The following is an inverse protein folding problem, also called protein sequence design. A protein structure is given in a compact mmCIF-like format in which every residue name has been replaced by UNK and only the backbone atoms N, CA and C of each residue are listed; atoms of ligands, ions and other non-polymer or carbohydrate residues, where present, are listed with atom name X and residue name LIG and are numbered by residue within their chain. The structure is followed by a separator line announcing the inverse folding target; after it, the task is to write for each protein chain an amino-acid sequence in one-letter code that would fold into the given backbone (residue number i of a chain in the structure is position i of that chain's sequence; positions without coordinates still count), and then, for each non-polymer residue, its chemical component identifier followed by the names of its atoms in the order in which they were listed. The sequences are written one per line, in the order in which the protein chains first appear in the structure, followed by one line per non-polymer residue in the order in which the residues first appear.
data_IF_508245955703
#
_entry.id   IF_508245955703
#
_cell.length_a   1.000
_cell.length_b   1.000
_cell.length_c   1.000
_cell.angle_alpha   90.00
_cell.angle_beta   90.00
_cell.angle_gamma   90.00
#
_symmetry.space_group_name_H-M   'P 1'
#
loop_
_entity.id
_entity.type
_entity.pdbx_description
1 polymer ?
#
# COMPACT_ATOMS: atom_id res chain seq x y z
N UNK A 1 -14.56 38.86 13.11
CA UNK A 1 -13.48 38.12 13.34
C UNK A 1 -13.76 37.00 14.55
N UNK A 2 -14.27 37.20 15.58
CA UNK A 2 -15.33 36.40 16.62
C UNK A 2 -15.61 35.28 16.15
N UNK A 3 -16.69 35.57 15.65
CA UNK A 3 -17.56 34.39 14.66
C UNK A 3 -17.05 33.54 13.59
N UNK A 4 -15.93 33.94 12.81
CA UNK A 4 -15.71 33.50 11.91
C UNK A 4 -14.40 31.77 12.56
N UNK A 5 -13.92 32.61 13.68
CA UNK A 5 -13.24 31.59 15.03
C UNK A 5 -14.13 30.75 15.37
N UNK A 6 -15.15 30.90 15.76
CA UNK A 6 -16.49 29.87 16.53
C UNK A 6 -16.99 29.26 15.33
N UNK A 7 -17.53 29.44 14.14
CA UNK A 7 -18.18 29.00 13.24
C UNK A 7 -16.48 27.46 12.40
N UNK A 8 -15.69 28.02 12.50
CA UNK A 8 -14.16 26.89 12.33
C UNK A 8 -14.52 25.94 13.75
N UNK A 9 -14.45 26.68 15.28
CA UNK A 9 -14.76 25.68 16.01
C UNK A 9 -15.53 24.41 15.89
N UNK A 10 -17.28 25.41 15.83
CA UNK A 10 -18.25 24.43 15.51
C UNK A 10 -18.24 23.22 14.93
N UNK A 11 -17.73 24.00 13.06
CA UNK A 11 -16.99 23.01 12.38
C UNK A 11 -16.24 21.59 12.28
N UNK A 12 -15.24 22.01 13.13
CA UNK A 12 -14.55 21.33 13.80
C UNK A 12 -14.93 20.38 14.91
N UNK A 13 -15.57 21.04 15.96
CA UNK A 13 -16.46 20.34 16.98
C UNK A 13 -17.65 18.78 16.31
N UNK A 14 -18.42 19.25 15.20
CA UNK A 14 -19.18 18.53 14.48
C UNK A 14 -18.39 17.39 13.77
N UNK A 15 -17.24 17.51 13.05
CA UNK A 15 -16.33 16.79 12.59
C UNK A 15 -15.80 15.54 13.73
N UNK A 16 -15.11 16.17 14.77
CA UNK A 16 -15.40 15.19 15.56
C UNK A 16 -16.17 14.19 16.28
N UNK A 17 -17.44 14.92 16.33
CA UNK A 17 -18.69 14.39 16.42
C UNK A 17 -19.46 13.45 15.80
N UNK A 18 -19.30 13.04 14.76
CA UNK A 18 -19.15 12.35 13.46
C UNK A 18 -18.30 12.35 12.88
N UNK A 19 -17.30 11.71 13.52
CA UNK A 19 -16.10 10.00 13.49
C UNK A 19 -16.99 8.88 13.71
N UNK A 20 -17.47 8.81 12.73
CA UNK A 20 -18.34 7.27 12.47
C UNK A 20 -17.33 5.80 12.76
N UNK A 21 -17.56 5.20 13.24
CA UNK A 21 -16.58 4.14 13.85
C UNK A 21 -16.13 3.42 12.42
N UNK A 22 -16.26 3.41 11.46
CA UNK A 22 -16.45 2.82 9.79
C UNK A 22 -15.12 4.06 8.97
N UNK A 23 -14.92 4.78 8.71
CA UNK A 23 -13.64 5.73 8.48
C UNK A 23 -12.60 5.75 9.66
N UNK A 24 -12.57 5.51 10.77
CA UNK A 24 -11.61 5.32 11.71
C UNK A 24 -10.68 3.99 11.69
N UNK A 25 -11.84 2.81 11.12
CA UNK A 25 -11.25 1.76 11.05
C UNK A 25 -10.59 1.46 10.01
N UNK A 26 -11.44 2.27 9.14
CA UNK A 26 -10.79 1.88 7.54
C UNK A 26 -8.93 2.28 7.53
N UNK A 27 -9.02 3.81 8.52
CA UNK A 27 -7.24 4.45 8.35
C UNK A 27 -6.49 3.52 9.68
N UNK A 28 -7.01 3.09 10.18
CA UNK A 28 -6.53 2.20 11.42
C UNK A 28 -5.99 0.59 10.34
N UNK A 29 -6.72 0.85 9.78
CA UNK A 29 -6.70 -0.80 8.71
C UNK A 29 -5.47 -0.33 7.55
N UNK A 30 -5.77 0.99 7.53
CA UNK A 30 -4.49 1.54 6.47
C UNK A 30 -3.35 1.22 7.13
N UNK A 31 -2.91 2.00 8.51
CA UNK A 31 -1.92 1.99 9.00
C UNK A 31 -1.13 0.58 9.96
N UNK A 32 -2.17 -0.20 10.07
CA UNK A 32 -1.81 -1.96 10.49
C UNK A 32 -1.14 -2.33 9.36
N UNK A 33 -1.83 -2.48 7.79
CA UNK A 33 -1.06 -3.20 7.07
C UNK A 33 0.01 -2.10 6.30
N UNK A 34 0.07 -1.45 6.47
CA UNK A 34 1.99 -0.35 6.33
C UNK A 34 2.68 -0.68 7.33
N UNK A 35 2.54 -0.65 8.74
CA UNK A 35 3.42 -0.90 9.39
C UNK A 35 3.43 -2.65 9.47
N UNK A 36 2.50 -3.39 9.38
CA UNK A 36 3.26 -4.96 9.19
C UNK A 36 4.30 -4.79 7.52
N UNK A 37 4.18 -4.96 6.94
CA UNK A 37 4.70 -4.31 5.48
C UNK A 37 6.31 -3.81 5.71
N UNK A 38 6.10 -3.12 6.75
CA UNK A 38 7.46 -2.28 6.96
C UNK A 38 8.33 -3.59 7.89
N UNK A 39 7.55 -3.72 8.67
CA UNK A 39 7.71 -4.14 9.90
C UNK A 39 8.82 -5.81 9.43
N UNK A 40 8.30 -6.73 7.84
CA UNK A 40 8.52 -7.22 7.17
C UNK A 40 9.24 -7.22 6.19
N UNK A 41 9.73 -6.08 5.56
CA UNK A 41 10.51 -5.50 4.32
C UNK A 41 11.87 -5.09 5.02
N UNK A 42 11.83 -4.57 6.18
CA UNK A 42 12.80 -3.88 6.87
C UNK A 42 13.69 -4.52 7.87
N UNK A 43 14.59 -4.89 7.77
CA UNK A 43 15.73 -5.55 8.90
C UNK A 43 15.50 -4.75 10.10
N UNK A 44 15.63 -6.00 11.20
CA UNK A 44 15.14 -5.26 12.95
C UNK A 44 16.26 -3.97 12.99
N UNK A 45 17.23 -4.18 12.79
CA UNK A 45 18.54 -3.42 12.92
C UNK A 45 18.19 -1.41 12.90
N UNK A 46 17.59 -1.65 11.27
CA UNK A 46 16.76 -0.74 10.75
C UNK A 46 15.94 0.12 11.02
N UNK A 47 15.20 -0.68 11.10
CA UNK A 47 13.28 -0.38 11.88
C UNK A 47 13.51 -0.05 13.50
N UNK A 48 14.07 -0.41 13.87
CA UNK A 48 14.02 -0.31 15.67
C UNK A 48 15.22 0.45 15.65
N UNK A 49 16.12 1.13 14.57
CA UNK A 49 17.27 1.96 14.93
C UNK A 49 16.51 3.27 14.57
N UNK A 50 18.02 4.04 14.35
CA UNK A 50 17.71 5.83 14.09
C UNK A 50 16.53 6.26 12.81
N UNK A 51 16.80 5.21 12.13
CA UNK A 51 15.61 5.69 11.18
C UNK A 51 14.52 4.91 11.55
N UNK A 52 14.21 4.42 12.50
CA UNK A 52 12.65 3.49 12.57
C UNK A 52 11.56 4.94 12.78
N UNK A 53 12.03 6.21 13.70
CA UNK A 53 10.34 7.45 13.53
C UNK A 53 10.57 7.56 12.08
N UNK A 54 11.41 7.59 11.13
CA UNK A 54 11.07 8.54 10.48
C UNK A 54 10.28 7.37 9.12
N UNK A 55 10.59 5.99 9.29
CA UNK A 55 9.74 4.66 8.76
C UNK A 55 8.68 4.54 9.05
N UNK A 56 8.46 4.62 10.77
CA UNK A 56 6.77 5.19 11.05
C UNK A 56 5.94 5.64 10.40
N UNK A 57 6.61 7.21 10.45
CA UNK A 57 6.17 8.67 9.87
C UNK A 57 5.38 7.66 8.41
N UNK A 58 6.54 7.29 7.88
CA UNK A 58 6.21 6.83 6.28
C UNK A 58 4.90 6.05 5.81
N UNK A 59 5.11 5.03 6.86
CA UNK A 59 4.70 3.82 6.67
C UNK A 59 2.51 4.48 7.37
N UNK A 60 2.29 5.68 8.53
CA UNK A 60 1.11 6.03 8.94
C UNK A 60 0.97 7.20 7.15
N UNK A 61 1.77 7.41 6.56
CA UNK A 61 1.24 8.43 5.60
C UNK A 61 0.18 7.87 5.01
N UNK A 62 -0.04 6.80 4.17
CA UNK A 62 -1.58 6.46 3.95
C UNK A 62 -2.57 6.85 4.64
N UNK A 63 -2.22 6.53 5.53
CA UNK A 63 -3.45 6.45 6.63
C UNK A 63 -3.82 8.04 7.25
N UNK A 64 -3.65 8.67 7.38
CA UNK A 64 -3.80 10.23 7.42
C UNK A 64 -4.08 11.04 6.32
N UNK A 65 -3.30 10.66 5.02
CA UNK A 65 -3.58 11.31 3.87
C UNK A 65 -3.95 10.09 2.92
N UNK A 66 -5.22 9.40 2.86
CA UNK A 66 -4.89 8.61 1.78
C UNK A 66 -5.54 8.82 0.06
N UNK A 67 -5.93 10.09 0.09
CA UNK A 67 -5.63 10.87 -1.33
C UNK A 67 -4.67 11.09 -1.52
N UNK A 68 -4.00 10.69 -2.78
CA UNK A 68 -2.50 11.71 -3.06
C UNK A 68 -1.73 10.38 -3.14
N UNK A 69 -0.78 11.03 -3.35
CA UNK A 69 0.37 10.17 -3.76
C UNK A 69 1.12 9.30 -2.22
N UNK A 70 0.32 9.68 -1.27
CA UNK A 70 1.26 9.03 -0.29
C UNK A 70 1.02 7.41 0.08
N UNK A 71 0.05 7.05 -0.46
CA UNK A 71 0.37 5.33 -0.53
C UNK A 71 1.03 4.45 -1.35
N UNK A 72 1.51 5.28 -2.71
CA UNK A 72 3.25 5.16 -3.55
C UNK A 72 4.49 5.60 -2.97
N UNK A 73 4.34 6.45 -2.14
CA UNK A 73 5.66 6.57 -1.43
C UNK A 73 5.87 5.58 -0.42
N UNK A 74 4.60 5.37 0.31
CA UNK A 74 5.00 4.23 1.42
C UNK A 74 5.17 2.74 0.63
N UNK A 75 4.78 2.60 -0.51
CA UNK A 75 5.02 1.56 -1.28
C UNK A 75 6.48 1.52 -2.09
N UNK A 76 6.56 2.85 -1.91
CA UNK A 76 8.38 2.87 -2.74
C UNK A 76 9.23 2.86 -1.88
N UNK A 77 8.77 3.44 -0.35
CA UNK A 77 10.08 3.03 1.00
C UNK A 77 9.99 2.10 1.15
N UNK A 78 8.94 1.12 1.35
CA UNK A 78 8.55 -0.27 1.61
C UNK A 78 9.46 -1.44 0.38
N UNK A 79 9.30 -1.02 -1.00
CA UNK A 79 9.96 -1.93 -1.48
C UNK A 79 11.50 -1.66 -1.32
N UNK A 80 11.85 -0.53 -1.54
CA UNK A 80 12.93 0.17 -0.90
C UNK A 80 13.90 -1.05 0.39
N UNK A 81 13.25 -0.92 1.28
CA UNK A 81 13.50 -1.76 2.47
C UNK A 81 13.33 -2.90 2.21
N UNK A 82 12.92 -3.70 1.45
CA UNK A 82 12.58 -5.04 0.88
C UNK A 82 14.35 -5.04 0.47
N UNK A 83 14.73 -4.61 -0.84
CA UNK A 83 15.77 -5.17 -1.65
C UNK A 83 16.95 -4.46 -0.16
N UNK A 84 16.71 -3.48 0.71
CA UNK A 84 17.86 -3.01 1.66
C UNK A 84 18.13 -4.18 2.51
N UNK A 85 17.12 -4.93 2.43
CA UNK A 85 17.16 -6.19 3.77
C UNK A 85 17.83 -7.71 2.83
N UNK A 86 17.59 -7.59 1.46
CA UNK A 86 17.85 -8.56 0.86
C UNK A 86 19.33 -8.77 0.41
N UNK A 87 19.33 -7.59 -0.13
CA UNK A 87 20.80 -7.04 -1.01
C UNK A 87 21.79 -6.88 -0.10
N UNK A 88 21.70 -5.93 1.14
CA UNK A 88 22.43 -5.13 1.88
C UNK A 88 22.47 -5.88 3.30
N UNK A 89 21.46 -6.27 3.63
CA UNK A 89 22.24 -7.11 4.91
C UNK A 89 21.69 -8.56 4.98
N UNK A 90 22.03 -9.17 3.34
CA UNK A 90 22.02 -10.81 3.11
C UNK A 90 21.21 -11.55 3.95
N UNK A 91 19.54 -10.81 4.02
CA UNK A 91 18.31 -11.16 4.54
C UNK A 91 18.07 -12.52 3.74
N UNK A 92 18.03 -13.95 4.06
CA UNK A 92 17.12 -14.42 2.86
C UNK A 92 15.95 -14.42 2.28
N UNK A 93 15.62 -14.54 1.06
CA UNK A 93 14.38 -14.52 0.09
C UNK A 93 13.73 -15.47 0.75
N UNK A 94 12.69 -15.66 1.61
CA UNK A 94 11.55 -16.63 1.88
C UNK A 94 10.20 -16.53 1.02
N UNK A 95 9.53 -17.23 0.47
CA UNK A 95 8.49 -17.09 -0.01
C UNK A 95 7.13 -16.85 0.61
N UNK A 96 7.23 -17.06 1.87
CA UNK A 96 5.85 -16.37 2.72
C UNK A 96 6.18 -14.97 2.88
N UNK A 97 7.54 -14.76 3.05
CA UNK A 97 7.55 -13.29 3.38
C UNK A 97 7.64 -12.39 2.37
N UNK A 98 8.08 -12.57 0.98
CA UNK A 98 7.61 -11.75 -0.48
C UNK A 98 6.50 -11.72 -0.41
N UNK A 99 5.63 -12.70 -0.33
CA UNK A 99 4.04 -12.85 -0.66
C UNK A 99 2.95 -11.59 0.34
N UNK A 100 3.82 -12.18 2.06
CA UNK A 100 3.25 -10.90 2.95
C UNK A 100 3.58 -9.40 2.89
N UNK A 101 5.00 -9.47 2.23
CA UNK A 101 5.56 -7.86 2.21
C UNK A 101 4.00 -7.79 0.79
N UNK A 102 4.25 -7.84 -0.22
CA UNK A 102 3.27 -7.75 -1.56
C UNK A 102 2.38 -7.53 -1.11
N UNK A 103 1.37 -8.25 -0.98
CA UNK A 103 0.33 -8.63 0.00
C UNK A 103 0.17 -7.30 0.99
N UNK A 104 0.81 -6.99 1.96
CA UNK A 104 0.15 -5.67 2.49
C UNK A 104 0.50 -4.80 1.90
N UNK A 105 1.71 -4.40 1.27
CA UNK A 105 2.20 -3.22 0.83
C UNK A 105 0.67 -3.05 -0.40
N UNK A 106 0.49 -4.55 -1.20
CA UNK A 106 -1.18 -3.97 -1.80
C UNK A 106 -2.46 -3.57 -0.68
N UNK A 107 -2.62 -4.35 0.20
CA UNK A 107 -3.95 -3.91 0.91
C UNK A 107 -4.14 -2.52 1.71
N UNK A 108 -2.50 -2.15 1.70
CA UNK A 108 -2.15 -1.05 2.24
C UNK A 108 -2.92 0.04 1.05
N UNK A 109 -2.60 0.02 -0.30
CA UNK A 109 -2.92 1.10 -1.27
C UNK A 109 -4.51 0.81 -1.86
N UNK A 110 -5.01 -0.80 -1.54
CA UNK A 110 -6.51 -0.77 -1.90
C UNK A 110 -7.21 0.08 -0.64
N UNK A 111 -6.80 -0.14 0.61
CA UNK A 111 -7.49 -0.16 1.83
C UNK A 111 -7.80 1.66 1.58
N UNK A 112 -6.13 2.03 1.31
CA UNK A 112 -6.07 3.84 0.93
C UNK A 112 -7.21 4.09 -0.06
N UNK A 113 -6.93 3.91 -1.29
CA UNK A 113 -8.07 3.89 -2.25
C UNK A 113 -9.68 4.15 -1.42
N UNK A 114 -9.80 3.19 -0.94
CA UNK A 114 -11.44 2.62 -0.36
C UNK A 114 -11.33 4.14 0.48
N UNK A 115 -10.71 4.10 1.47
CA UNK A 115 -10.42 5.38 2.67
C UNK A 115 -11.02 6.75 2.09
N UNK A 116 -10.25 6.56 0.68
CA UNK A 116 -10.49 7.88 0.16
C UNK A 116 -11.58 8.37 -0.71
N UNK A 117 -12.62 6.98 -0.91
CA UNK A 117 -13.58 7.12 -1.27
C UNK A 117 -14.88 7.17 -0.65
N UNK A 118 -14.46 6.74 0.59
CA UNK A 118 -15.57 6.71 1.52
C UNK A 118 -16.09 8.16 2.17
N UNK A 119 -16.85 9.12 2.14
CA UNK A 119 -17.74 10.35 3.07
C UNK A 119 -17.14 9.90 4.70
N UNK A 120 -17.21 10.61 5.28
CA UNK A 120 -16.73 10.57 6.63
C UNK A 120 -18.33 10.14 7.67
N UNK A 121 -19.53 10.17 6.61
CA UNK A 121 -20.85 10.03 7.61
C UNK A 121 -21.34 8.91 6.91
N UNK A 122 -20.81 8.11 5.97
CA UNK A 122 -21.43 7.17 5.52
C UNK A 122 -21.58 5.75 5.53
N UNK A 123 -22.40 5.08 6.27
CA UNK A 123 -22.13 3.44 6.46
C UNK A 123 -21.58 2.47 5.15
N UNK A 124 -20.68 1.73 5.00
CA UNK A 124 -20.55 1.03 4.31
C UNK A 124 -21.78 0.19 3.93
N UNK A 125 -22.40 0.11 2.95
CA UNK A 125 -22.87 -1.39 2.63
C UNK A 125 -22.07 -2.40 2.59
N UNK A 126 -22.65 -3.59 2.62
CA UNK A 126 -21.65 -4.94 2.75
C UNK A 126 -21.54 -5.58 1.34
N UNK A 127 -22.39 -5.21 0.49
CA UNK A 127 -22.00 -5.26 -0.90
C UNK A 127 -20.64 -4.70 -1.71
N UNK A 128 -20.86 -3.48 -1.12
CA UNK A 128 -19.38 -2.72 -1.33
C UNK A 128 -17.82 -3.70 -0.73
N UNK A 129 -18.49 -3.62 0.33
CA UNK A 129 -17.35 -5.11 1.44
C UNK A 129 -16.88 -6.04 1.13
N UNK A 130 -17.87 -6.92 0.66
CA UNK A 130 -17.56 -8.64 -0.32
C UNK A 130 -17.08 -7.83 -1.83
N UNK A 131 -17.41 -6.82 -2.45
CA UNK A 131 -16.91 -6.92 -4.10
C UNK A 131 -15.65 -6.86 -4.03
N UNK A 132 -15.13 -5.74 -3.06
CA UNK A 132 -13.65 -5.02 -2.69
C UNK A 132 -13.03 -6.14 -2.27
N UNK A 133 -13.38 -7.48 -1.38
CA UNK A 133 -12.49 -7.99 -0.80
C UNK A 133 -12.47 -8.85 -1.51
N UNK A 134 -13.18 -8.97 -2.86
CA UNK A 134 -13.24 -10.27 -3.79
C UNK A 134 -12.34 -9.96 -4.66
N UNK A 135 -11.97 -8.78 -5.14
CA UNK A 135 -11.08 -8.09 -5.78
C UNK A 135 -9.71 -8.03 -5.61
N UNK A 136 -9.94 -8.02 -4.16
CA UNK A 136 -8.07 -7.98 -4.18
C UNK A 136 -7.78 -9.42 -3.47
N UNK A 137 -9.21 -10.64 -3.18
CA UNK A 137 -8.48 -11.92 -3.15
C UNK A 137 -7.98 -12.25 -4.35
N UNK A 138 -8.58 -12.10 -5.67
CA UNK A 138 -8.52 -12.31 -6.27
C UNK A 138 -7.22 -12.00 -7.84
N UNK A 139 -6.60 -10.54 -6.85
CA UNK A 139 -5.63 -9.81 -7.34
C UNK A 139 -4.58 -10.50 -6.93
N UNK A 140 -4.40 -10.54 -5.33
CA UNK A 140 -3.63 -11.01 -4.36
C UNK A 140 -2.97 -12.82 -4.93
N UNK A 141 -3.96 -13.53 -5.22
CA UNK A 141 -3.92 -15.39 -5.62
C UNK A 141 -3.24 -15.13 -7.36
N UNK A 142 -4.01 -13.66 -8.09
CA UNK A 142 -2.97 -13.93 -9.62
C UNK A 142 -1.46 -13.18 -9.23
N UNK A 143 -1.17 -12.67 -8.26
CA UNK A 143 0.23 -12.02 -7.78
C UNK A 143 0.99 -13.13 -7.45
N UNK A 144 0.02 -13.89 -6.39
CA UNK A 144 1.01 -15.12 -5.94
C UNK A 144 1.47 -15.88 -6.84
N UNK A 145 0.45 -16.45 -7.43
CA UNK A 145 0.63 -17.54 -8.90
C UNK A 145 2.10 -17.30 -9.71
N UNK A 146 1.66 -15.85 -10.16
CA UNK A 146 2.88 -15.28 -10.83
C UNK A 146 4.27 -15.08 -10.89
N UNK A 147 4.26 -14.55 -9.03
CA UNK A 147 5.33 -14.77 -8.51
C UNK A 147 6.21 -16.32 -8.05
N UNK A 148 5.41 -17.15 -8.16
CA UNK A 148 5.55 -18.49 -7.89
C UNK A 148 6.22 -19.25 -9.31
N UNK A 149 5.57 -18.09 -10.37
CA UNK A 149 5.97 -19.03 -11.76
C UNK A 149 7.48 -18.74 -12.11
N UNK A 150 7.26 -17.15 -11.37
CA UNK A 150 8.27 -16.84 -11.87
C UNK A 150 10.12 -16.62 -11.12
N UNK A 151 9.55 -17.37 -9.99
CA UNK A 151 10.89 -17.72 -9.36
C UNK A 151 11.34 -19.06 -9.36
N UNK A 152 10.39 -19.76 -10.06
CA UNK A 152 10.75 -20.93 -10.29
C UNK A 152 11.45 -21.08 -12.26
N UNK A 153 10.84 -19.83 -12.73
CA UNK A 153 11.47 -19.72 -13.93
C UNK A 153 12.69 -19.33 -13.80
N UNK A 154 12.99 -18.62 -12.94
CA UNK A 154 14.54 -17.94 -12.49
C UNK A 154 15.67 -18.64 -12.10
N UNK A 155 15.14 -19.80 -11.21
CA UNK A 155 15.52 -21.09 -10.86
C UNK A 155 16.46 -21.50 -12.00
N UNK A 156 15.42 -21.94 -13.18
CA UNK A 156 16.06 -22.64 -14.43
C UNK A 156 16.46 -21.55 -15.38
N UNK A 157 16.23 -20.66 -15.49
CA UNK A 157 16.94 -20.00 -16.50
C UNK A 157 17.97 -18.74 -16.13
N UNK A 158 18.56 -18.94 -14.96
CA UNK A 158 19.19 -17.91 -13.97
C UNK A 158 20.33 -17.04 -14.89
N UNK A 159 19.70 -15.79 -15.25
CA UNK A 159 21.04 -14.98 -16.17
C UNK A 159 20.41 -14.12 -17.14
N UNK A 160 20.99 -13.07 -17.52
CA UNK A 160 20.98 -11.51 -18.01
C UNK A 160 19.46 -11.72 -18.78
N UNK A 161 19.34 -12.79 -19.98
CA UNK A 161 17.99 -12.72 -20.62
C UNK A 161 17.43 -12.89 -19.59
N UNK A 162 16.92 -13.75 -18.65
CA UNK A 162 15.60 -13.40 -17.91
C UNK A 162 15.18 -12.28 -16.70
N UNK A 163 16.44 -11.37 -16.63
CA UNK A 163 16.08 -9.98 -16.27
C UNK A 163 16.16 -9.09 -17.07
N UNK A 164 16.61 -9.05 -18.49
CA UNK A 164 15.79 -8.45 -19.39
C UNK A 164 14.61 -8.46 -19.77
N UNK A 165 13.73 -9.64 -19.55
CA UNK A 165 12.71 -10.08 -19.76
C UNK A 165 11.53 -9.62 -18.77
N UNK A 166 12.16 -10.03 -17.43
CA UNK A 166 11.35 -8.84 -16.26
C UNK A 166 11.31 -7.36 -16.36
N UNK A 167 12.93 -6.84 -17.03
CA UNK A 167 12.45 -5.74 -17.36
C UNK A 167 11.52 -4.95 -18.34
N UNK A 168 11.59 -5.68 -19.21
CA UNK A 168 10.71 -5.23 -20.24
C UNK A 168 9.06 -5.49 -19.89
N UNK A 169 8.65 -6.61 -19.33
CA UNK A 169 7.34 -6.92 -18.93
C UNK A 169 7.21 -5.74 -17.56
N UNK A 170 7.87 -5.46 -16.46
CA UNK A 170 7.67 -4.07 -16.22
C UNK A 170 7.54 -2.96 -16.76
N UNK A 171 8.40 -2.20 -17.90
CA UNK A 171 8.27 -1.09 -18.96
C UNK A 171 6.47 -1.50 -19.46
N UNK A 172 6.23 -2.53 -19.75
CA UNK A 172 4.66 -2.69 -20.29
C UNK A 172 3.69 -2.65 -19.62
N UNK A 173 3.71 -2.99 -18.56
CA UNK A 173 3.18 -2.68 -17.42
C UNK A 173 3.04 -1.24 -16.99
N UNK A 174 4.24 -0.63 -16.93
CA UNK A 174 3.90 0.60 -16.22
C UNK A 174 3.51 1.30 -17.50
N UNK A 175 3.83 1.12 -19.21
CA UNK A 175 3.07 1.69 -19.86
C UNK A 175 1.44 1.74 -20.14
N UNK A 176 1.49 0.34 -19.63
CA UNK A 176 -0.23 0.27 -19.89
C UNK A 176 -1.01 1.07 -18.47
N UNK A 177 -0.13 1.48 -17.41
CA UNK A 177 -0.78 1.55 -16.37
C UNK A 177 -1.08 3.58 -16.87
N UNK A 178 0.26 4.19 -16.88
CA UNK A 178 -0.25 5.11 -17.75
C UNK A 178 -0.92 5.50 -18.38
N UNK A 179 -0.86 4.75 -19.59
CA UNK A 179 -2.46 4.82 -20.48
C UNK A 179 -3.70 4.56 -20.15
N UNK A 180 -3.92 4.36 -18.95
CA UNK A 180 -4.85 3.61 -18.34
C UNK A 180 -5.11 5.01 -17.97
N UNK A 181 -4.32 5.72 -17.03
CA UNK A 181 -4.71 6.82 -16.69
C UNK A 181 -4.63 7.61 -17.11
N UNK A 182 -3.91 8.14 -17.75
CA UNK A 182 -4.18 8.98 -19.43
C UNK A 182 -5.45 9.03 -19.97
N UNK A 183 -6.02 7.68 -20.37
CA UNK A 183 -7.62 7.59 -20.91
C UNK A 183 -8.12 7.82 -19.78
N UNK A 184 -8.34 7.53 -18.58
CA UNK A 184 -9.15 8.34 -17.31
C UNK A 184 -9.10 9.79 -16.88
N UNK A 185 -8.42 10.38 -17.32
CA UNK A 185 -8.73 12.05 -17.54
C UNK A 185 -9.08 12.63 -18.13
N UNK A 186 -9.34 12.06 -19.27
CA UNK A 186 -10.04 12.07 -20.69
C UNK A 186 -11.67 11.92 -20.68
N UNK A 187 -12.12 11.61 -19.82
CA UNK A 187 -13.68 11.06 -19.20
C UNK A 187 -13.94 11.74 -17.88
#
# INVERSE_FOLDING_TARGET
MITAIRDRMTAVRTGFTRVTLAPALLRGAVAVTALLAFGLAYPAEVFLGRAGPALLAVALLPALAPRGHAPTVTILVGIGGWVLATTGYGTPVQLWRLLAVGALLYLTHSLAALAAAVPYDVVLAPEVVVRWSTRVAVVLLASAVLVVLLITAAGRTAGQPFLLAVLAGLVVAVGAVALLATLGRRR
#
